data_IF_412168615789
#
_entry.id   IF_412168615789
#
_cell.length_a   1.000
_cell.length_b   1.000
_cell.length_c   1.000
_cell.angle_alpha   90.00
_cell.angle_beta   90.00
_cell.angle_gamma   90.00
#
_symmetry.space_group_name_H-M   'P 1'
#
loop_
_entity.id
_entity.type
_entity.pdbx_description
1 polymer ?
#
# COMPACT_ATOMS: atom_id res chain seq x y z
N UNK A 1 -4.07 -7.83 -13.33
CA UNK A 1 -2.86 -8.05 -13.46
C UNK A 1 -1.83 -7.90 -11.59
N UNK A 2 -1.56 -9.36 -11.20
CA UNK A 2 -0.88 -9.83 -9.94
C UNK A 2 0.13 -9.74 -9.71
N UNK A 3 0.85 -8.67 -9.13
CA UNK A 3 2.54 -8.47 -9.01
C UNK A 3 2.62 -9.31 -7.87
N UNK A 4 3.11 -10.69 -7.88
CA UNK A 4 3.70 -11.60 -6.83
C UNK A 4 4.98 -11.04 -5.88
N UNK A 5 4.60 -10.86 -4.80
CA UNK A 5 5.54 -10.43 -3.80
C UNK A 5 6.15 -11.03 -2.76
N UNK A 6 7.43 -11.20 -1.91
CA UNK A 6 7.77 -12.13 -1.21
C UNK A 6 7.37 -11.13 0.23
N UNK A 7 7.12 -11.84 1.19
CA UNK A 7 6.78 -11.62 2.70
C UNK A 7 8.27 -11.87 3.16
N UNK A 8 9.01 -11.26 4.13
CA UNK A 8 10.04 -11.17 4.86
C UNK A 8 10.10 -11.14 6.60
N UNK A 9 10.56 -12.20 6.51
CA UNK A 9 10.79 -11.68 8.58
C UNK A 9 11.90 -11.70 8.81
N UNK A 10 11.76 -10.40 9.43
CA UNK A 10 12.92 -9.67 9.96
C UNK A 10 13.43 -9.89 11.53
N UNK A 11 13.91 -11.43 12.09
CA UNK A 11 13.53 -11.79 13.34
C UNK A 11 15.27 -11.34 14.14
N UNK A 12 14.36 -10.40 15.53
CA UNK A 12 15.89 -9.95 16.20
C UNK A 12 15.40 -10.83 18.00
N UNK A 13 16.02 -10.08 18.48
CA UNK A 13 16.03 -10.85 19.99
C UNK A 13 14.61 -10.68 20.98
N UNK A 14 14.65 -9.68 20.45
CA UNK A 14 13.31 -8.67 21.08
C UNK A 14 12.04 -8.50 20.12
N UNK A 15 11.96 -8.45 19.07
CA UNK A 15 11.39 -8.39 17.97
C UNK A 15 10.86 -9.05 16.83
N UNK A 16 9.47 -9.35 16.39
CA UNK A 16 9.35 -9.94 14.68
C UNK A 16 9.12 -8.51 14.26
N UNK A 17 9.44 -8.52 12.67
CA UNK A 17 8.74 -7.67 12.01
C UNK A 17 8.97 -8.39 10.71
N UNK A 18 7.44 -8.42 9.97
CA UNK A 18 6.76 -8.71 8.93
C UNK A 18 7.43 -7.58 7.73
N UNK A 19 7.96 -7.93 6.71
CA UNK A 19 7.64 -6.98 5.81
C UNK A 19 7.14 -7.56 4.41
N UNK A 20 6.25 -6.56 3.72
CA UNK A 20 5.86 -7.21 2.23
C UNK A 20 6.41 -5.96 1.31
N UNK A 21 7.06 -6.08 0.19
CA UNK A 21 7.47 -5.77 -0.74
C UNK A 21 6.76 -5.31 -1.18
N UNK A 22 6.27 -3.62 -1.50
CA UNK A 22 5.56 -3.07 -2.37
C UNK A 22 5.92 -2.93 -3.67
N UNK A 23 4.71 -3.13 -4.69
CA UNK A 23 5.79 -3.16 -6.45
C UNK A 23 5.58 -1.72 -6.36
N UNK A 24 6.53 -1.46 -6.89
CA UNK A 24 6.73 0.31 -7.52
C UNK A 24 6.12 -0.01 -8.91
N UNK A 25 5.60 -0.81 -9.65
CA UNK A 25 4.45 -0.81 -10.47
C UNK A 25 2.62 -0.69 -9.90
N UNK A 26 2.94 -1.01 -8.65
CA UNK A 26 1.50 -0.46 -8.21
C UNK A 26 1.14 0.75 -7.53
N UNK A 27 2.37 1.18 -7.02
CA UNK A 27 2.96 2.46 -6.51
C UNK A 27 2.54 3.36 -7.45
N UNK A 28 3.09 3.33 -8.40
CA UNK A 28 3.02 4.22 -9.33
C UNK A 28 1.53 4.29 -10.27
N UNK A 29 1.02 3.35 -10.52
CA UNK A 29 -0.71 3.27 -11.25
C UNK A 29 -1.61 3.81 -10.49
N UNK A 30 -1.25 3.78 -8.67
CA UNK A 30 -2.26 4.54 -7.92
C UNK A 30 -1.70 5.84 -7.53
N UNK A 31 -0.79 6.31 -8.08
CA UNK A 31 0.00 7.41 -8.28
C UNK A 31 0.28 7.48 -6.33
N UNK A 32 0.97 6.61 -5.34
CA UNK A 32 0.77 6.09 -4.10
C UNK A 32 2.10 7.92 -3.73
N UNK A 33 1.94 8.69 -2.82
CA UNK A 33 2.60 9.56 -2.16
C UNK A 33 3.69 8.85 -1.25
N UNK A 34 4.95 9.54 -0.96
CA UNK A 34 6.07 9.40 0.37
C UNK A 34 5.18 9.23 1.57
N UNK A 35 4.82 8.64 2.46
CA UNK A 35 4.57 8.86 3.62
C UNK A 35 3.02 9.28 3.57
N UNK A 36 2.37 8.67 3.00
CA UNK A 36 1.09 8.20 2.89
C UNK A 36 0.41 7.45 4.24
N UNK A 37 -0.66 7.60 4.78
CA UNK A 37 -0.84 6.54 5.81
C UNK A 37 -1.97 5.30 4.82
N UNK A 38 -1.76 4.24 5.09
CA UNK A 38 -2.94 3.17 4.41
C UNK A 38 -2.92 2.18 5.91
N UNK A 39 -4.29 1.70 5.53
CA UNK A 39 -4.90 0.76 6.03
C UNK A 39 -4.73 -0.59 5.88
N UNK A 40 -4.15 -2.00 6.84
CA UNK A 40 -4.20 -3.58 6.26
C UNK A 40 -5.35 -3.91 6.50
N UNK A 41 -6.22 -4.08 6.39
CA UNK A 41 -7.87 -5.44 6.23
C UNK A 41 -7.39 -6.46 5.77
N UNK A 42 -7.77 -6.79 7.00
CA UNK A 42 -7.77 -8.76 6.47
C UNK A 42 -8.82 -8.88 6.34
N UNK A 43 -9.93 -9.68 5.11
CA UNK A 43 -10.90 -9.55 4.76
C UNK A 43 -11.24 -11.52 5.05
N UNK A 44 -10.49 -12.14 4.25
CA UNK A 44 -10.26 -13.83 4.73
C UNK A 44 -8.89 -14.12 4.78
N UNK A 45 -8.91 -15.56 4.91
CA UNK A 45 -7.40 -15.63 5.01
C UNK A 45 -6.61 -15.97 3.73
N UNK A 46 -7.21 -15.62 2.68
CA UNK A 46 -6.49 -15.70 1.50
C UNK A 46 -6.35 -14.10 0.88
N UNK A 47 -7.51 -13.20 1.20
CA UNK A 47 -7.15 -11.85 1.03
C UNK A 47 -7.10 -10.83 1.79
N UNK A 48 -6.40 -9.86 1.88
CA UNK A 48 -5.69 -8.70 2.70
C UNK A 48 -6.13 -7.76 1.69
N UNK A 49 -6.23 -6.57 2.09
CA UNK A 49 -6.92 -5.54 1.38
C UNK A 49 -5.97 -4.31 1.69
N UNK A 50 -5.56 -3.51 0.71
CA UNK A 50 -4.71 -1.97 1.70
C UNK A 50 -5.81 -0.94 0.89
N UNK A 51 -6.37 -0.83 2.21
CA UNK A 51 -7.25 0.41 1.79
C UNK A 51 -6.06 1.93 2.38
N UNK A 52 -6.47 2.74 1.60
CA UNK A 52 -5.81 3.89 1.07
C UNK A 52 -7.27 5.07 2.30
N UNK A 53 -6.62 6.04 2.80
CA UNK A 53 -7.76 7.31 3.35
C UNK A 53 -8.17 8.19 2.36
N UNK A 54 -9.25 8.17 2.78
CA UNK A 54 -10.67 9.01 2.29
C UNK A 54 -10.00 9.88 1.64
N UNK A 55 -9.09 11.11 2.59
CA UNK A 55 -8.39 12.31 2.43
C UNK A 55 -7.33 12.45 1.55
N UNK A 56 -6.53 11.43 1.24
CA UNK A 56 -5.49 10.90 0.56
C UNK A 56 -6.10 10.48 -1.25
N UNK A 57 -7.32 9.80 -0.81
CA UNK A 57 -7.66 9.68 -2.48
C UNK A 57 -8.50 10.98 -2.90
N UNK A 58 -8.89 11.73 -2.29
CA UNK A 58 -9.76 12.88 -2.53
C UNK A 58 -8.67 14.22 -3.22
N UNK A 59 -7.14 14.27 -1.93
CA UNK A 59 -6.41 15.24 -2.70
C UNK A 59 -6.19 14.62 -4.05
N UNK A 60 -5.58 13.03 -4.45
CA UNK A 60 -5.16 12.61 -5.54
C UNK A 60 -6.33 12.79 -6.61
N UNK A 61 -7.45 12.66 -6.40
CA UNK A 61 -9.16 13.21 -7.68
C UNK A 61 -8.71 14.86 -7.84
N UNK A 62 -7.93 15.54 -6.51
CA UNK A 62 -8.14 16.98 -7.47
C UNK A 62 -6.62 17.38 -7.88
N UNK A 63 -5.46 16.72 -7.58
CA UNK A 63 -4.43 16.80 -8.56
C UNK A 63 -4.84 16.06 -9.86
N UNK A 64 -5.38 15.36 -9.83
CA UNK A 64 -5.50 14.85 -11.75
C UNK A 64 -6.72 15.70 -12.26
N UNK A 65 -7.41 16.53 -11.76
CA UNK A 65 -8.44 17.66 -12.27
C UNK A 65 -7.78 18.56 -12.62
N UNK A 66 -6.99 19.15 -11.36
CA UNK A 66 -6.03 20.35 -12.26
C UNK A 66 -4.76 20.34 -13.23
N UNK A 67 -4.41 19.01 -13.50
CA UNK A 67 -3.36 18.97 -14.59
C UNK A 67 -4.38 18.84 -16.19
N UNK A 68 -5.69 18.47 -16.14
CA UNK A 68 -6.79 18.32 -17.20
C UNK A 68 -6.78 20.10 -17.69
#
# INVERSE_FOLDING_TARGET
MGYKTKIQLIKRTASEQWYVNFPAAVAQAIEFEKGEEVEWIIDDHQNIVLRRDDKAVAALKKKLKTKK
#
